data_IF_799653076427
#
_entry.id   IF_799653076427
#
_cell.length_a   1.000
_cell.length_b   1.000
_cell.length_c   1.000
_cell.angle_alpha   90.00
_cell.angle_beta   90.00
_cell.angle_gamma   90.00
#
_symmetry.space_group_name_H-M   'P 1'
#
loop_
_entity.id
_entity.type
_entity.pdbx_description
1 polymer ?
#
# COMPACT_ATOMS: atom_id res chain seq x y z
N UNK A 1 0.56 15.24 6.85
CA UNK A 1 -0.09 14.59 7.61
C UNK A 1 0.87 14.07 8.47
N UNK A 2 0.32 14.20 9.80
CA UNK A 2 1.70 13.58 11.13
C UNK A 2 0.10 12.99 11.85
N UNK A 3 0.35 11.77 11.98
CA UNK A 3 -0.84 11.02 12.43
C UNK A 3 -0.16 10.49 14.04
N UNK A 4 -0.77 10.66 15.15
CA UNK A 4 -0.28 10.84 16.13
C UNK A 4 -1.25 9.48 17.21
N UNK A 5 -1.85 8.94 16.24
CA UNK A 5 -2.72 7.75 17.06
C UNK A 5 -2.64 6.90 15.86
N UNK A 6 -1.77 5.43 15.93
CA UNK A 6 -1.61 4.24 15.21
C UNK A 6 -3.23 3.96 15.01
N UNK A 7 -3.65 3.90 13.78
CA UNK A 7 -5.17 3.51 12.96
C UNK A 7 -5.13 2.34 13.37
N UNK A 8 -3.90 1.23 13.73
CA UNK A 8 -3.99 -0.09 13.59
C UNK A 8 -3.99 -0.74 12.39
N UNK A 9 -5.05 -1.88 12.15
CA UNK A 9 -5.13 -2.58 11.07
C UNK A 9 -6.22 -2.86 10.35
N UNK A 10 -7.83 -1.67 11.17
CA UNK A 10 -8.71 -1.90 10.67
C UNK A 10 -9.13 -1.44 9.29
N UNK A 11 -9.45 -2.39 8.40
CA UNK A 11 -10.14 -1.93 7.17
C UNK A 11 -10.89 -0.49 6.45
N UNK A 12 -11.68 -0.16 7.54
CA UNK A 12 -12.74 0.83 7.37
C UNK A 12 -12.21 2.14 7.71
N UNK A 13 -11.62 1.81 8.81
CA UNK A 13 -10.77 3.17 9.39
C UNK A 13 -9.52 3.40 8.60
N UNK A 14 -8.42 2.06 7.94
CA UNK A 14 -7.69 2.69 6.58
C UNK A 14 -7.93 2.96 5.54
N UNK A 15 -9.07 2.41 5.03
CA UNK A 15 -9.75 3.06 3.39
C UNK A 15 -9.80 4.52 3.44
N UNK A 16 -10.34 5.31 4.80
CA UNK A 16 -10.31 6.37 4.92
C UNK A 16 -9.15 7.30 5.16
N UNK A 17 -7.83 7.01 4.88
CA UNK A 17 -6.12 7.43 5.28
C UNK A 17 -5.76 7.21 4.32
N UNK A 18 -6.01 6.47 2.61
CA UNK A 18 -5.63 6.62 1.78
C UNK A 18 -5.01 8.12 1.13
N UNK A 19 -3.50 7.93 1.27
CA UNK A 19 -2.77 8.89 0.61
C UNK A 19 -2.71 8.76 -0.69
N UNK A 20 -2.99 7.97 -1.67
CA UNK A 20 -2.76 7.62 -2.86
C UNK A 20 -2.97 5.96 -3.06
N UNK A 21 -3.34 6.00 -4.62
CA UNK A 21 -4.15 5.02 -4.99
C UNK A 21 -3.39 4.80 -6.47
N UNK A 22 -3.42 3.57 -6.83
CA UNK A 22 -2.76 3.27 -8.73
C UNK A 22 -3.99 1.68 -9.02
N UNK A 23 -4.15 1.54 -10.46
CA UNK A 23 -4.63 0.36 -10.71
C UNK A 23 -3.68 0.08 -11.58
N UNK A 24 -3.51 -1.84 -10.97
CA UNK A 24 -2.14 -2.19 -11.62
C UNK A 24 -2.90 -3.50 -12.54
N UNK A 25 -2.23 -4.20 -13.53
CA UNK A 25 -2.71 -5.71 -13.84
C UNK A 25 -2.25 -6.21 -12.99
N UNK A 26 -3.17 -7.25 -12.99
CA UNK A 26 -3.02 -8.28 -12.28
C UNK A 26 -2.04 -9.06 -12.66
N UNK A 27 -0.97 -9.77 -11.64
CA UNK A 27 0.19 -9.76 -11.71
C UNK A 27 0.74 -10.87 -10.54
N UNK A 28 1.73 -11.93 -10.85
CA UNK A 28 2.35 -13.05 -10.34
C UNK A 28 3.22 -12.67 -10.31
N UNK A 29 4.11 -12.23 -9.00
CA UNK A 29 5.07 -12.53 -8.39
C UNK A 29 6.09 -13.92 -7.43
N UNK A 30 6.56 -14.15 -8.42
CA UNK A 30 7.26 -15.43 -8.03
C UNK A 30 8.72 -15.41 -6.81
N UNK A 31 9.34 -14.20 -6.99
CA UNK A 31 10.07 -13.18 -6.03
C UNK A 31 9.72 -12.00 -5.45
N UNK A 32 8.56 -12.11 -4.16
CA UNK A 32 7.65 -10.78 -3.67
C UNK A 32 8.89 -9.60 -3.74
N UNK A 33 10.09 -9.69 -3.54
CA UNK A 33 10.91 -8.91 -3.04
C UNK A 33 11.37 -8.02 -4.30
N UNK A 34 10.85 -8.42 -5.36
CA UNK A 34 10.48 -7.68 -6.45
C UNK A 34 9.73 -5.97 -6.63
N UNK A 35 8.83 -6.54 -5.86
CA UNK A 35 7.82 -5.12 -5.50
C UNK A 35 8.94 -4.55 -3.88
N UNK A 36 8.37 -3.27 -4.93
CA UNK A 36 9.01 -2.12 -3.92
C UNK A 36 8.61 -0.76 -4.38
N UNK A 37 8.50 -0.97 -2.71
CA UNK A 37 7.64 1.28 -2.80
C UNK A 37 8.84 2.14 -2.49
N UNK A 38 8.67 3.38 -2.82
CA UNK A 38 9.53 4.33 -2.84
C UNK A 38 9.30 5.92 -3.08
N UNK A 39 9.13 6.46 -1.59
CA UNK A 39 8.71 7.53 -1.29
C UNK A 39 9.67 8.49 -1.01
N UNK A 40 9.35 9.81 -2.03
CA UNK A 40 10.15 10.68 -1.96
C UNK A 40 9.97 11.73 -0.92
N UNK A 41 10.33 12.35 0.53
CA UNK A 41 10.23 12.96 1.35
C UNK A 41 11.26 14.26 1.42
N UNK A 42 11.35 15.31 1.38
CA UNK A 42 12.00 16.31 1.49
C UNK A 42 13.35 16.52 0.97
N UNK A 43 12.78 15.79 -0.42
CA UNK A 43 14.81 15.34 -1.50
C UNK A 43 15.09 14.28 -0.86
N UNK A 44 14.90 13.16 0.02
CA UNK A 44 15.35 12.30 0.36
C UNK A 44 14.42 10.56 -0.32
N UNK A 45 15.06 10.10 -1.00
CA UNK A 45 14.69 8.63 -1.43
C UNK A 45 14.27 7.75 0.13
N UNK A 46 13.28 7.10 0.93
CA UNK A 46 13.70 5.94 1.20
C UNK A 46 12.67 5.16 0.26
N UNK A 47 12.90 3.55 0.64
CA UNK A 47 12.90 2.52 -0.46
C UNK A 47 12.51 1.48 0.62
N UNK A 48 11.81 0.62 0.15
CA UNK A 48 11.36 -0.84 1.20
C UNK A 48 10.56 -1.72 0.09
N UNK A 49 11.10 -3.11 0.55
CA UNK A 49 10.79 -3.99 -0.56
C UNK A 49 9.70 -5.14 0.26
N UNK A 50 9.07 -5.78 -0.46
CA UNK A 50 8.16 -6.76 0.31
C UNK A 50 9.46 -8.15 1.11
N UNK A 51 8.73 -8.22 2.10
CA UNK A 51 9.62 -9.67 2.82
C UNK A 51 8.75 -10.54 3.01
N UNK A 52 8.93 -11.84 2.86
CA UNK A 52 8.82 -12.89 3.54
C UNK A 52 9.19 -14.05 2.21
N UNK A 53 8.03 -15.11 2.63
CA UNK A 53 8.37 -16.26 1.69
C UNK A 53 7.15 -16.31 0.70
N UNK A 54 7.33 -17.34 -0.18
CA UNK A 54 6.54 -17.68 -1.17
C UNK A 54 6.00 -15.96 -1.95
N UNK A 55 5.19 -17.00 -3.07
CA UNK A 55 4.96 -15.60 -4.33
C UNK A 55 3.83 -14.56 -3.60
N UNK A 56 3.74 -13.35 -4.42
CA UNK A 56 3.18 -12.48 -3.86
C UNK A 56 1.95 -12.09 -5.72
N UNK A 57 0.92 -12.24 -5.12
CA UNK A 57 -0.46 -12.02 -6.15
C UNK A 57 -0.76 -10.90 -6.05
N UNK A 58 -1.12 -10.50 -6.95
CA UNK A 58 -1.99 -8.97 -7.36
C UNK A 58 -3.62 -9.42 -7.99
N UNK A 59 -4.74 -9.86 -7.43
CA UNK A 59 -6.01 -10.52 -8.19
C UNK A 59 -6.97 -9.88 -9.07
N UNK A 60 -7.04 -9.79 -9.81
CA UNK A 60 -8.18 -8.90 -10.32
C UNK A 60 -9.90 -9.33 -9.49
N UNK A 61 -9.80 -8.07 -8.97
CA UNK A 61 -11.16 -7.90 -7.88
C UNK A 61 -10.95 -7.54 -7.04
N UNK A 62 -9.40 -7.93 -6.45
CA UNK A 62 -9.29 -6.99 -5.28
C UNK A 62 -8.38 -6.04 -5.32
N UNK A 63 -8.55 -5.64 -3.61
CA UNK A 63 -8.37 -4.12 -3.33
C UNK A 63 -7.22 -4.58 -2.44
N UNK A 64 -5.32 -4.25 -2.45
CA UNK A 64 -4.08 -4.52 -1.93
C UNK A 64 -3.97 -2.70 -1.29
N UNK A 65 -4.20 -2.82 0.59
CA UNK A 65 -4.75 -1.51 1.34
C UNK A 65 -2.71 -1.55 1.76
N UNK A 66 -1.34 -1.42 1.23
CA UNK A 66 -0.53 -1.13 2.01
C UNK A 66 -0.16 -0.15 3.37
N UNK A 67 -0.09 -0.91 4.24
CA UNK A 67 0.30 0.81 5.74
C UNK A 67 1.66 0.66 5.71
N UNK A 68 2.11 1.75 5.21
CA UNK A 68 3.85 2.01 5.34
C UNK A 68 3.72 3.24 6.38
N UNK A 69 4.59 2.65 7.28
CA UNK A 69 5.37 3.41 8.60
C UNK A 69 6.49 4.17 8.04
N UNK A 70 6.67 5.22 7.61
CA UNK A 70 8.18 6.09 7.91
C UNK A 70 8.29 6.62 9.43
N UNK A 71 10.12 6.30 9.39
CA UNK A 71 10.75 6.74 10.94
C UNK A 71 11.44 7.38 10.18
N UNK A 72 12.33 8.78 11.22
CA UNK A 72 13.65 9.26 10.83
C UNK A 72 14.83 8.87 9.80
N UNK A 73 14.91 7.29 9.75
CA UNK A 73 15.60 6.32 9.08
C UNK A 73 15.51 5.50 8.41
N UNK A 74 13.86 4.99 8.41
CA UNK A 74 13.69 3.64 8.07
C UNK A 74 12.35 3.54 6.93
N UNK A 75 11.85 3.29 5.93
CA UNK A 75 10.46 2.94 5.37
C UNK A 75 10.51 0.94 5.75
N UNK A 76 8.67 1.23 6.25
CA UNK A 76 8.60 0.30 6.60
C UNK A 76 7.26 -0.15 6.22
N UNK A 77 6.75 -1.42 5.97
CA UNK A 77 5.53 -2.28 5.71
C UNK A 77 5.56 -2.43 6.55
N UNK A 78 4.13 -2.37 7.47
CA UNK A 78 3.63 -2.48 8.82
C UNK A 78 2.85 -3.75 8.92
N UNK A 79 1.52 -3.38 7.37
CA UNK A 79 0.96 -4.56 7.16
C UNK A 79 0.03 -4.53 5.82
N UNK A 80 -0.22 -5.76 5.01
CA UNK A 80 -0.91 -5.83 4.05
C UNK A 80 -2.82 -5.77 4.07
N UNK A 81 -3.84 -5.21 3.85
CA UNK A 81 -4.94 -5.67 4.03
C UNK A 81 -5.46 -6.04 2.43
N UNK A 82 -6.05 -7.28 2.26
CA UNK A 82 -6.45 -7.61 0.93
C UNK A 82 -8.18 -8.37 1.11
N UNK A 83 -8.67 -7.18 0.07
CA UNK A 83 -10.55 -7.52 0.50
C UNK A 83 -10.70 -7.08 -0.79
N UNK A 84 -11.90 -7.12 -1.05
CA UNK A 84 -12.64 -7.32 -2.14
C UNK A 84 -12.85 -5.38 -3.01
N UNK A 85 -12.75 -5.43 -3.89
CA UNK A 85 -12.88 -4.55 -4.80
C UNK A 85 -14.05 -3.74 -4.21
N UNK A 86 -14.06 -2.65 -3.60
CA UNK A 86 -14.88 -1.47 -2.94
C UNK A 86 -14.90 0.28 -3.53
N UNK A 87 -15.94 0.35 -4.28
CA UNK A 87 -15.51 1.90 -5.30
C UNK A 87 -15.37 2.88 -4.09
N UNK A 88 -16.00 2.68 -2.74
CA UNK A 88 -16.06 3.98 -1.91
C UNK A 88 -14.69 4.76 -1.78
N UNK A 89 -14.15 5.42 -2.76
CA UNK A 89 -13.10 6.07 -2.27
C UNK A 89 -13.43 7.67 -2.73
N UNK A 90 -13.26 8.41 -1.69
CA UNK A 90 -13.76 9.44 -1.85
C UNK A 90 -12.51 10.76 -2.76
N UNK A 91 -12.67 10.70 -4.10
CA UNK A 91 -12.17 10.75 -5.13
C UNK A 91 -11.72 10.13 -5.93
N UNK A 92 -12.76 9.60 -6.82
CA UNK A 92 -12.90 8.83 -7.88
C UNK A 92 -12.56 10.00 -9.52
N UNK A 93 -11.17 9.59 -9.95
CA UNK A 93 -11.24 10.01 -11.38
C UNK A 93 -11.66 8.29 -12.37
N UNK A 94 -12.50 8.58 -13.08
CA UNK A 94 -12.31 7.41 -14.00
C UNK A 94 -11.84 7.57 -15.16
N UNK A 95 -10.85 7.08 -15.77
CA UNK A 95 -10.34 7.23 -16.72
C UNK A 95 -11.05 6.19 -17.66
N UNK A 96 -11.76 6.96 -19.21
CA UNK A 96 -12.34 6.18 -19.69
C UNK A 96 -11.68 6.30 -20.69
#
# INVERSE_FOLDING_TARGET
ITETIDPGVDEVQLKTMVNGYMYVVPSVFSDRGNVQFSLTIDNKVYTISHTGEGELEWIKGYQYIYKLRLTATALTIVGIIITDWDVNYSGEIILK
#
